data_IF_343646252857
#
_entry.id   IF_343646252857
#
_cell.length_a   1.000
_cell.length_b   1.000
_cell.length_c   1.000
_cell.angle_alpha   90.00
_cell.angle_beta   90.00
_cell.angle_gamma   90.00
#
_symmetry.space_group_name_H-M   'P 1'
#
loop_
_entity.id
_entity.type
_entity.pdbx_description
1 polymer ?
#
# COMPACT_ATOMS: atom_id res chain seq x y z
N UNK A 1 -85.33 -18.14 26.56
CA UNK A 1 -84.48 -18.08 25.67
C UNK A 1 -84.08 -16.96 25.33
N UNK A 2 -84.59 -15.21 25.71
CA UNK A 2 -83.92 -14.19 25.54
C UNK A 2 -82.48 -13.84 26.07
N UNK A 3 -82.27 -14.25 27.51
CA UNK A 3 -80.81 -14.19 28.22
C UNK A 3 -79.96 -14.67 27.24
N UNK A 4 -80.17 -15.88 26.88
CA UNK A 4 -79.28 -16.43 26.10
C UNK A 4 -78.56 -15.72 24.59
N UNK A 5 -79.76 -15.35 23.70
CA UNK A 5 -79.55 -14.42 22.87
C UNK A 5 -78.71 -13.08 22.90
N UNK A 6 -78.56 -12.51 24.30
CA UNK A 6 -78.33 -11.38 24.73
C UNK A 6 -77.30 -11.67 25.22
N UNK A 7 -76.48 -12.36 26.47
CA UNK A 7 -75.23 -13.15 26.13
C UNK A 7 -74.68 -13.43 24.92
N UNK A 8 -75.20 -13.76 24.00
CA UNK A 8 -74.70 -14.03 23.01
C UNK A 8 -74.09 -12.84 21.90
N UNK A 9 -74.86 -11.92 22.15
CA UNK A 9 -74.91 -10.39 21.09
C UNK A 9 -73.79 -10.15 22.16
N UNK A 10 -73.27 -9.96 23.51
CA UNK A 10 -72.56 -9.43 24.23
C UNK A 10 -71.12 -10.15 23.75
N UNK A 11 -71.03 -11.37 23.95
CA UNK A 11 -69.71 -12.02 23.45
C UNK A 11 -69.20 -11.82 22.07
N UNK A 12 -70.01 -11.65 21.43
CA UNK A 12 -69.43 -11.43 20.25
C UNK A 12 -69.46 -9.96 19.94
N UNK A 13 -69.97 -8.97 20.68
CA UNK A 13 -69.55 -7.49 20.45
C UNK A 13 -67.67 -7.30 21.58
N UNK A 14 -67.48 -7.82 22.37
CA UNK A 14 -65.80 -8.13 22.94
C UNK A 14 -65.44 -8.40 22.21
N UNK A 15 -65.80 -9.69 21.26
CA UNK A 15 -64.96 -10.27 20.57
C UNK A 15 -64.51 -9.21 19.52
N UNK A 16 -65.55 -8.20 18.66
CA UNK A 16 -65.07 -7.13 17.78
C UNK A 16 -64.19 -6.31 18.43
N UNK A 17 -64.38 -5.82 19.22
CA UNK A 17 -63.91 -4.57 20.17
C UNK A 17 -62.17 -5.04 20.39
N UNK A 18 -62.33 -5.99 20.79
CA UNK A 18 -60.32 -6.60 20.98
C UNK A 18 -59.91 -6.73 19.53
N UNK A 19 -60.74 -7.25 18.75
CA UNK A 19 -60.12 -7.46 16.94
C UNK A 19 -59.96 -6.23 16.72
N UNK A 20 -60.61 -4.83 16.91
CA UNK A 20 -60.62 -3.70 16.39
C UNK A 20 -59.49 -3.17 17.15
N UNK A 21 -59.46 -3.52 18.55
CA UNK A 21 -58.01 -2.70 19.14
C UNK A 21 -56.36 -3.27 19.02
N UNK A 22 -56.99 -4.47 18.60
CA UNK A 22 -55.84 -4.89 18.20
C UNK A 22 -54.89 -4.73 16.55
N UNK A 23 -56.23 -4.59 16.04
CA UNK A 23 -55.71 -4.08 14.35
C UNK A 23 -55.02 -2.68 14.76
N UNK A 24 -55.71 -1.81 15.40
CA UNK A 24 -55.09 -0.40 15.84
C UNK A 24 -53.72 -0.73 16.45
N UNK A 25 -53.06 -1.26 17.18
CA UNK A 25 -51.77 -1.49 17.91
C UNK A 25 -50.99 -2.31 17.00
N UNK A 26 -51.41 -2.78 15.91
CA UNK A 26 -50.64 -3.31 14.58
C UNK A 26 -50.35 -1.95 13.68
N UNK A 27 -51.30 -1.11 13.27
CA UNK A 27 -50.86 -0.34 12.62
C UNK A 27 -50.29 0.82 13.09
N UNK A 28 -50.66 1.12 14.54
CA UNK A 28 -49.46 2.02 15.26
C UNK A 28 -47.97 1.59 15.30
N UNK A 29 -47.56 0.28 15.59
CA UNK A 29 -46.68 -0.30 15.43
C UNK A 29 -46.21 -0.25 14.42
N UNK A 30 -46.75 -0.81 13.08
CA UNK A 30 -46.32 -0.38 11.98
C UNK A 30 -45.62 0.95 11.08
N UNK A 31 -46.42 2.29 11.65
CA UNK A 31 -46.00 3.56 11.59
C UNK A 31 -45.08 3.95 12.29
N UNK A 32 -44.16 3.62 13.29
CA UNK A 32 -43.20 3.70 13.91
C UNK A 32 -42.26 3.05 13.55
N UNK A 33 -42.08 1.79 12.96
CA UNK A 33 -41.08 1.44 12.39
C UNK A 33 -41.03 1.79 10.71
N UNK A 34 -41.91 2.22 10.16
CA UNK A 34 -41.72 3.54 9.35
C UNK A 34 -41.63 4.68 9.16
N UNK A 35 -41.49 4.94 10.50
CA UNK A 35 -40.87 6.63 10.51
C UNK A 35 -39.26 6.37 10.95
N UNK A 36 -38.98 5.43 11.73
CA UNK A 36 -37.21 4.77 12.59
C UNK A 36 -36.57 4.50 10.90
N UNK A 37 -37.28 3.57 10.51
CA UNK A 37 -36.83 3.52 9.11
C UNK A 37 -37.06 4.70 8.11
N UNK A 38 -37.50 5.72 8.15
CA UNK A 38 -36.84 6.74 6.65
C UNK A 38 -36.57 7.67 7.63
N UNK A 39 -36.27 7.68 9.06
CA UNK A 39 -35.35 9.10 9.99
C UNK A 39 -33.42 8.05 9.69
N UNK A 40 -33.54 6.63 9.46
CA UNK A 40 -31.95 5.94 9.68
C UNK A 40 -31.78 6.16 7.88
N UNK A 41 -32.53 6.08 6.98
CA UNK A 41 -32.49 6.22 5.54
C UNK A 41 -31.70 7.47 4.84
N UNK A 42 -32.71 8.39 5.70
CA UNK A 42 -32.09 10.24 5.89
C UNK A 42 -30.96 9.76 6.54
N UNK A 43 -30.76 9.69 7.16
CA UNK A 43 -29.44 9.40 7.68
C UNK A 43 -27.94 9.27 7.09
N UNK A 44 -28.56 7.85 7.21
CA UNK A 44 -27.32 7.27 5.97
C UNK A 44 -27.14 8.08 4.60
N UNK A 45 -28.10 8.46 3.95
CA UNK A 45 -28.36 9.23 2.53
C UNK A 45 -27.56 10.60 2.61
N UNK A 46 -27.80 11.47 4.27
CA UNK A 46 -26.93 12.45 4.22
C UNK A 46 -25.70 12.50 5.06
N UNK A 47 -25.49 11.04 5.46
CA UNK A 47 -24.05 10.20 6.00
C UNK A 47 -23.40 10.37 4.34
N UNK A 48 -24.29 9.48 3.49
CA UNK A 48 -23.13 9.00 2.27
C UNK A 48 -23.21 10.39 0.82
N UNK A 49 -23.75 11.49 1.10
CA UNK A 49 -23.88 12.84 0.30
C UNK A 49 -22.60 13.32 0.76
N UNK A 50 -22.31 13.28 2.41
CA UNK A 50 -21.54 14.18 2.89
C UNK A 50 -19.89 13.31 3.06
N UNK A 51 -19.87 11.95 2.97
CA UNK A 51 -18.87 11.26 2.66
C UNK A 51 -18.25 10.87 1.38
N UNK A 52 -19.23 10.91 0.47
CA UNK A 52 -19.29 10.46 -0.69
C UNK A 52 -18.52 11.90 -1.74
N UNK A 53 -19.52 12.94 -1.33
CA UNK A 53 -19.03 14.21 -2.30
C UNK A 53 -17.94 15.25 -1.86
N UNK A 54 -17.53 15.37 -0.70
CA UNK A 54 -16.64 16.14 -0.18
C UNK A 54 -15.29 15.62 0.25
N UNK A 55 -14.86 14.65 0.24
CA UNK A 55 -13.88 13.52 0.86
C UNK A 55 -13.04 12.81 -0.65
N UNK A 56 -13.89 12.74 -2.09
CA UNK A 56 -13.26 12.20 -3.12
C UNK A 56 -12.17 13.92 -3.67
N UNK A 57 -12.59 14.85 -3.48
CA UNK A 57 -11.34 15.78 -3.97
C UNK A 57 -10.42 16.45 -3.08
N UNK A 58 -10.84 16.04 -2.01
CA UNK A 58 -9.33 16.07 -0.79
C UNK A 58 -8.35 14.95 -1.08
N UNK A 59 -8.90 14.19 -0.99
CA UNK A 59 -8.32 12.43 -1.03
C UNK A 59 -7.72 11.99 -2.28
N UNK A 60 -8.36 12.66 -3.24
CA UNK A 60 -7.61 12.69 -4.82
C UNK A 60 -6.17 13.81 -5.01
N UNK A 61 -6.19 14.71 -4.15
CA UNK A 61 -5.46 15.97 -4.23
C UNK A 61 -4.36 15.79 -3.18
N UNK A 62 -4.77 15.17 -1.78
CA UNK A 62 -3.61 14.80 -0.96
C UNK A 62 -2.70 13.33 -1.16
N UNK A 63 -3.78 12.29 -1.51
CA UNK A 63 -2.96 10.99 -1.93
C UNK A 63 -1.80 11.44 -3.46
N UNK A 64 -2.58 12.11 -4.49
CA UNK A 64 -2.09 12.35 -5.44
C UNK A 64 -0.70 13.28 -5.34
N UNK A 65 -0.42 14.12 -4.77
CA UNK A 65 0.35 14.97 -4.42
C UNK A 65 1.65 14.35 -3.47
N UNK A 66 0.84 13.52 -2.80
CA UNK A 66 1.77 13.40 -1.64
C UNK A 66 2.57 12.00 -2.21
N UNK A 67 2.15 11.05 -2.70
CA UNK A 67 2.71 10.18 -3.32
C UNK A 67 3.39 10.16 -4.50
N UNK A 68 3.08 11.46 -5.02
CA UNK A 68 4.16 11.90 -6.15
C UNK A 68 5.79 12.18 -5.78
N UNK A 69 5.75 13.48 -4.64
CA UNK A 69 6.34 13.84 -3.70
C UNK A 69 7.34 13.21 -3.40
N UNK A 70 6.66 12.15 -2.67
CA UNK A 70 6.58 11.38 -1.40
C UNK A 70 7.94 10.22 -2.56
N UNK A 71 7.48 9.10 -3.78
CA UNK A 71 8.04 8.68 -4.20
C UNK A 71 10.03 9.87 -4.77
N UNK A 72 9.86 11.22 -5.53
CA UNK A 72 10.55 11.42 -5.40
C UNK A 72 11.43 12.31 -4.72
N UNK A 73 10.83 12.24 -3.91
CA UNK A 73 11.76 12.49 -2.40
C UNK A 73 12.52 11.11 -2.03
N UNK A 74 11.93 9.68 -1.85
CA UNK A 74 12.69 8.53 -1.72
C UNK A 74 13.46 8.26 -2.53
N UNK A 75 13.13 8.79 -4.06
CA UNK A 75 14.16 8.46 -4.92
C UNK A 75 15.15 8.94 -4.80
N UNK A 76 15.68 10.80 -4.10
CA UNK A 76 16.25 11.74 -3.83
C UNK A 76 17.49 11.31 -3.08
N UNK A 77 16.91 10.23 -2.27
CA UNK A 77 17.58 9.48 -1.01
C UNK A 77 18.08 7.84 -1.10
N UNK A 78 16.78 7.44 -1.80
CA UNK A 78 17.59 5.84 -2.02
C UNK A 78 18.60 5.70 -3.17
N UNK A 79 18.20 7.06 -4.09
CA UNK A 79 19.25 6.74 -5.57
C UNK A 79 20.62 6.94 -4.84
N UNK A 80 21.30 8.04 -4.42
CA UNK A 80 22.51 8.29 -3.48
C UNK A 80 22.74 7.45 -2.34
N UNK A 81 21.90 6.69 -2.20
CA UNK A 81 22.60 5.65 -1.04
C UNK A 81 22.86 4.11 -1.87
N UNK A 82 22.13 4.12 -3.29
CA UNK A 82 22.33 2.65 -3.61
C UNK A 82 23.59 2.49 -4.92
N UNK A 83 23.86 4.38 -5.00
CA UNK A 83 24.86 4.46 -5.52
C UNK A 83 26.17 3.61 -5.03
N UNK A 84 25.61 4.71 -3.79
CA UNK A 84 26.56 4.92 -2.82
C UNK A 84 27.43 2.95 -2.62
N UNK A 85 26.96 2.34 -2.09
CA UNK A 85 26.42 0.55 -2.30
C UNK A 85 27.00 0.05 -3.40
N UNK A 86 26.77 0.30 -4.30
CA UNK A 86 27.02 -0.01 -5.46
C UNK A 86 28.54 0.34 -6.23
N UNK A 87 28.98 1.54 -5.71
CA UNK A 87 30.53 1.82 -5.46
C UNK A 87 31.69 0.90 -4.97
N UNK A 88 30.55 0.99 -3.41
CA UNK A 88 31.41 0.05 -2.90
C UNK A 88 31.77 -0.94 -3.13
N UNK A 89 30.86 -2.06 -3.31
CA UNK A 89 31.13 -3.09 -4.11
C UNK A 89 31.38 -3.45 -5.10
N UNK A 90 31.61 -2.68 -6.45
CA UNK A 90 32.30 -2.27 -7.38
C UNK A 90 33.83 -2.45 -7.27
N UNK A 91 34.06 -1.58 -6.03
CA UNK A 91 35.73 -1.51 -6.14
C UNK A 91 36.33 -2.88 -5.55
N UNK A 92 35.18 -3.56 -4.84
CA UNK A 92 35.68 -4.77 -3.82
C UNK A 92 35.55 -5.58 -5.00
N UNK A 93 34.66 -5.78 -5.92
CA UNK A 93 34.96 -6.86 -6.90
C UNK A 93 35.96 -6.57 -7.94
N UNK A 94 36.71 -5.15 -8.49
CA UNK A 94 37.57 -5.07 -9.08
C UNK A 94 38.87 -5.37 -8.39
N UNK A 95 39.06 -5.32 -7.46
CA UNK A 95 39.85 -5.60 -6.18
C UNK A 95 40.48 -7.52 -6.70
N UNK A 96 39.41 -8.01 -6.09
CA UNK A 96 38.73 -9.56 -6.38
C UNK A 96 39.37 -9.69 -7.98
N UNK A 97 38.57 -9.28 -9.12
CA UNK A 97 38.76 -9.72 -10.47
C UNK A 97 40.69 -9.93 -10.34
N UNK A 98 41.58 -8.23 -10.10
CA UNK A 98 42.95 -8.38 -9.98
C UNK A 98 43.51 -9.45 -9.31
N UNK A 99 43.09 -9.83 -8.43
CA UNK A 99 43.67 -10.58 -7.58
C UNK A 99 43.38 -12.08 -8.17
N UNK A 100 42.23 -12.36 -8.54
CA UNK A 100 42.12 -13.95 -9.07
C UNK A 100 43.61 -14.02 -10.27
N UNK A 101 43.45 -12.81 -10.89
CA UNK A 101 43.89 -12.80 -12.32
C UNK A 101 45.83 -12.17 -11.76
N UNK A 102 46.40 -12.03 -11.25
CA UNK A 102 47.70 -11.61 -10.90
C UNK A 102 47.97 -12.38 -9.79
N UNK A 103 47.34 -12.49 -8.69
CA UNK A 103 47.25 -12.89 -7.59
C UNK A 103 48.38 -12.12 -6.75
N UNK A 104 47.92 -10.82 -7.18
CA UNK A 104 48.35 -10.35 -6.07
C UNK A 104 47.49 -9.15 -4.62
N UNK A 105 48.04 -9.04 -3.32
CA UNK A 105 47.16 -8.60 -2.24
C UNK A 105 47.12 -6.81 -2.22
N UNK A 106 48.28 -6.37 -2.57
CA UNK A 106 48.60 -5.07 -2.22
C UNK A 106 47.34 -4.31 -2.90
N UNK A 107 46.90 -3.56 -2.58
CA UNK A 107 45.86 -3.02 -3.26
C UNK A 107 45.78 -1.06 -2.65
N UNK A 108 45.42 0.07 -3.88
CA UNK A 108 45.17 1.38 -3.52
C UNK A 108 44.31 1.57 -2.32
N UNK A 109 44.10 1.92 -1.44
CA UNK A 109 42.69 3.00 -0.78
C UNK A 109 42.04 4.17 -1.79
N UNK A 110 40.70 3.26 -2.38
CA UNK A 110 39.74 4.39 -3.19
C UNK A 110 38.46 3.79 -2.42
N UNK A 111 38.69 5.31 -2.30
CA UNK A 111 37.45 5.56 -1.55
C UNK A 111 35.95 5.99 -2.67
N UNK A 112 34.66 5.85 -1.99
CA UNK A 112 33.33 6.30 -2.71
C UNK A 112 33.35 7.50 -3.16
N UNK A 113 33.85 8.45 -1.72
CA UNK A 113 33.75 9.81 -2.14
C UNK A 113 34.55 10.18 -3.45
N UNK A 114 35.77 9.41 -3.73
CA UNK A 114 36.37 10.34 -4.81
C UNK A 114 35.81 9.14 -5.97
N UNK A 115 35.59 8.03 -5.87
CA UNK A 115 34.38 8.09 -7.02
C UNK A 115 33.52 9.08 -7.55
N UNK A 116 32.82 9.20 -6.61
CA UNK A 116 31.57 10.31 -7.10
C UNK A 116 31.98 11.32 -7.21
N UNK A 117 33.25 11.82 -6.65
CA UNK A 117 33.86 13.66 -7.20
C UNK A 117 33.41 13.79 -8.65
N UNK A 118 34.07 12.56 -9.44
CA UNK A 118 33.70 12.78 -10.68
C UNK A 118 32.22 13.16 -11.65
N UNK A 119 31.06 13.19 -11.27
CA UNK A 119 30.51 13.40 -11.52
C UNK A 119 29.74 12.04 -12.06
N UNK A 120 30.34 11.64 -12.78
CA UNK A 120 30.34 9.65 -13.42
C UNK A 120 28.59 9.18 -13.10
N UNK A 121 28.88 9.04 -11.60
CA UNK A 121 28.41 8.21 -11.20
C UNK A 121 26.83 8.67 -9.94
N UNK A 122 26.64 9.73 -10.68
CA UNK A 122 25.36 10.48 -9.83
C UNK A 122 23.42 9.75 -10.52
N UNK A 123 23.92 8.77 -11.62
CA UNK A 123 22.83 7.98 -12.34
C UNK A 123 22.56 6.13 -11.99
N UNK A 124 23.56 5.83 -12.06
CA UNK A 124 23.80 4.52 -12.71
C UNK A 124 25.18 4.63 -12.18
N UNK A 125 25.58 3.37 -11.87
CA UNK A 125 26.85 2.60 -11.50
C UNK A 125 27.14 1.39 -12.53
N UNK A 126 28.11 1.37 -13.03
CA UNK A 126 28.44 0.73 -14.14
C UNK A 126 29.82 0.50 -14.03
N UNK A 127 30.14 -1.26 -13.23
CA UNK A 127 31.37 -1.66 -12.99
C UNK A 127 32.71 -1.40 -14.21
N UNK A 128 32.44 -1.54 -15.53
CA UNK A 128 33.32 -1.41 -16.63
C UNK A 128 33.24 0.00 -16.67
N UNK A 129 32.69 1.11 -16.31
CA UNK A 129 33.00 2.77 -16.61
C UNK A 129 33.70 3.00 -15.16
N UNK A 130 33.69 2.08 -14.18
CA UNK A 130 34.62 2.07 -12.72
C UNK A 130 35.82 2.19 -13.20
N UNK A 131 36.16 0.74 -14.00
CA UNK A 131 37.59 0.54 -14.04
C UNK A 131 38.29 1.48 -15.17
N UNK A 132 37.23 1.75 -15.82
CA UNK A 132 38.08 3.36 -17.06
C UNK A 132 38.20 4.55 -16.28
N UNK A 133 37.57 4.83 -15.18
CA UNK A 133 37.05 6.09 -14.31
C UNK A 133 38.56 5.58 -13.76
N UNK A 134 38.75 4.46 -12.62
CA UNK A 134 40.28 4.22 -12.29
C UNK A 134 41.46 4.37 -12.94
N UNK A 135 41.28 3.73 -14.20
CA UNK A 135 42.07 3.88 -15.39
C UNK A 135 42.44 5.63 -15.35
N UNK A 136 42.11 6.59 -15.70
CA UNK A 136 42.03 8.01 -15.95
C UNK A 136 41.96 9.04 -14.84
N UNK A 137 41.30 8.52 -13.63
CA UNK A 137 41.60 9.66 -12.44
C UNK A 137 42.67 9.34 -11.44
N UNK A 138 42.94 8.28 -11.82
CA UNK A 138 44.10 8.13 -10.47
C UNK A 138 45.83 7.33 -11.39
N UNK A 139 45.80 7.76 -12.76
CA UNK A 139 47.16 7.40 -13.23
C UNK A 139 48.20 7.77 -12.51
N UNK A 140 48.57 8.92 -11.73
CA UNK A 140 49.87 9.66 -11.01
C UNK A 140 49.73 8.92 -9.81
N UNK A 141 49.03 8.64 -9.25
CA UNK A 141 49.09 8.10 -7.89
C UNK A 141 49.02 6.32 -7.98
N UNK A 142 48.54 5.48 -9.12
CA UNK A 142 48.58 4.54 -9.26
C UNK A 142 50.09 4.07 -9.83
N UNK A 143 50.64 4.78 -10.87
CA UNK A 143 51.76 4.79 -11.50
C UNK A 143 52.80 5.00 -10.92
N UNK A 144 52.89 6.47 -10.06
CA UNK A 144 54.04 6.28 -9.39
C UNK A 144 53.98 5.80 -7.91
N UNK A 145 52.81 5.46 -7.71
CA UNK A 145 52.61 4.63 -6.52
C UNK A 145 53.65 3.30 -6.30
N UNK A 146 53.56 2.13 -5.00
CA UNK A 146 53.39 0.96 -5.40
C UNK A 146 52.83 0.27 -5.93
N UNK A 147 51.94 0.86 -6.22
CA UNK A 147 50.57 -0.30 -6.85
C UNK A 147 50.74 -0.07 -8.85
N UNK A 148 51.60 -0.44 -9.03
CA UNK A 148 52.68 -0.61 -10.80
C UNK A 148 51.66 -1.76 -11.00
N UNK A 149 51.47 -2.55 -10.46
CA UNK A 149 51.27 -4.07 -10.88
C UNK A 149 49.47 -4.16 -11.17
N UNK A 150 48.66 -3.75 -10.45
CA UNK A 150 47.66 -2.93 -9.95
C UNK A 150 47.11 -2.47 -11.37
N UNK A 151 47.54 -1.38 -11.33
CA UNK A 151 47.46 -0.13 -12.39
C UNK A 151 47.70 -0.94 -14.04
N UNK A 152 48.90 -1.79 -14.13
CA UNK A 152 48.84 -2.31 -15.67
C UNK A 152 48.09 -3.47 -15.89
N UNK A 153 47.32 -4.12 -14.68
CA UNK A 153 46.02 -4.83 -14.80
C UNK A 153 44.71 -3.92 -15.25
N UNK A 154 44.41 -3.17 -14.73
CA UNK A 154 43.80 -2.25 -14.66
C UNK A 154 43.66 -1.25 -16.34
N UNK A 155 44.70 -0.74 -16.66
CA UNK A 155 45.12 0.16 -18.16
C UNK A 155 44.42 -1.34 -18.93
N UNK A 156 45.48 -2.29 -18.74
CA UNK A 156 44.55 -3.14 -20.00
C UNK A 156 43.22 -3.77 -20.06
N UNK A 157 42.61 -3.80 -19.01
CA UNK A 157 41.16 -3.66 -19.34
C UNK A 157 40.84 -2.76 -19.92
N UNK A 158 41.00 -1.36 -19.76
CA UNK A 158 40.55 -0.22 -19.95
C UNK A 158 40.67 -0.02 -21.26
N UNK A 159 41.96 -0.15 -21.83
CA UNK A 159 42.75 0.33 -23.29
C UNK A 159 42.54 -1.17 -24.19
N UNK A 160 42.81 -2.25 -23.49
CA UNK A 160 42.50 -3.19 -24.71
C UNK A 160 41.21 -4.74 -24.62
N UNK A 161 40.47 -4.00 -23.68
CA UNK A 161 39.44 -4.74 -23.78
C UNK A 161 37.99 -4.23 -24.08
N UNK A 162 37.35 -4.84 -24.96
CA UNK A 162 35.83 -3.74 -25.04
C UNK A 162 34.93 -4.70 -23.89
N UNK A 163 33.98 -3.50 -23.65
CA UNK A 163 32.85 -3.50 -22.97
C UNK A 163 32.22 -4.77 -22.93
N UNK A 164 31.47 -5.27 -24.39
CA UNK A 164 31.00 -6.89 -24.42
C UNK A 164 31.52 -7.58 -23.76
N UNK A 165 33.00 -7.73 -23.93
CA UNK A 165 34.03 -8.99 -23.64
C UNK A 165 34.44 -8.67 -22.14
N UNK A 166 34.53 -7.82 -21.70
CA UNK A 166 34.57 -7.91 -20.22
C UNK A 166 33.03 -7.81 -19.25
N UNK A 167 31.88 -7.14 -20.23
CA UNK A 167 30.83 -7.94 -19.53
C UNK A 167 30.57 -8.92 -19.50
N UNK A 168 30.53 -9.85 -20.71
CA UNK A 168 30.62 -11.29 -20.96
C UNK A 168 31.26 -12.46 -19.84
N UNK A 169 32.80 -11.75 -19.63
CA UNK A 169 33.71 -12.56 -18.11
C UNK A 169 33.14 -12.12 -17.20
N UNK A 170 33.02 -10.97 -16.68
CA UNK A 170 32.62 -10.44 -15.55
C UNK A 170 30.82 -10.73 -14.99
N UNK A 171 30.01 -11.22 -15.90
CA UNK A 171 28.85 -10.61 -15.89
C UNK A 171 28.18 -11.54 -14.07
N UNK A 172 29.08 -12.09 -13.06
CA UNK A 172 28.52 -12.32 -11.96
C UNK A 172 28.78 -11.39 -11.07
N UNK A 173 30.22 -10.85 -11.40
CA UNK A 173 30.66 -9.15 -10.68
C UNK A 173 29.53 -7.94 -10.68
N UNK A 174 29.35 -7.79 -12.32
CA UNK A 174 28.48 -7.22 -12.27
C UNK A 174 27.21 -7.39 -11.84
N UNK A 175 26.61 -8.16 -11.57
CA UNK A 175 25.23 -8.69 -11.42
C UNK A 175 25.38 -8.75 -9.32
N UNK A 176 26.65 -8.53 -8.97
CA UNK A 176 26.92 -8.57 -7.44
C UNK A 176 26.99 -6.73 -7.20
N UNK A 177 27.27 -6.22 -8.10
CA UNK A 177 27.00 -4.36 -8.03
C UNK A 177 25.43 -4.22 -8.10
N UNK A 178 25.15 -4.61 -9.15
CA UNK A 178 23.61 -4.46 -9.29
C UNK A 178 22.57 -4.56 -7.84
N UNK A 179 23.18 -5.91 -7.81
CA UNK A 179 22.07 -6.32 -6.48
C UNK A 179 22.65 -5.01 -5.32
N UNK A 180 23.96 -4.75 -5.54
CA UNK A 180 24.33 -3.89 -3.82
C UNK A 180 23.62 -2.48 -4.25
N UNK A 181 23.55 -1.74 -5.69
CA UNK A 181 22.59 -1.19 -5.82
C UNK A 181 21.11 -1.05 -5.69
N UNK A 182 20.33 -1.98 -5.24
CA UNK A 182 19.19 -2.40 -5.12
C UNK A 182 19.09 -2.59 -3.89
N UNK A 183 19.65 -3.07 -2.59
CA UNK A 183 20.13 -3.15 -1.91
C UNK A 183 20.27 -2.06 -0.82
N UNK A 184 21.16 -1.55 -1.41
CA UNK A 184 21.53 0.02 -0.82
C UNK A 184 20.57 0.91 -1.11
N UNK A 185 19.25 1.09 -2.02
CA UNK A 185 18.21 1.41 -2.53
C UNK A 185 16.99 0.97 -1.21
N UNK A 186 17.10 0.02 -1.10
CA UNK A 186 15.98 -0.83 0.08
C UNK A 186 16.32 -0.49 0.90
N UNK A 187 17.20 -0.59 2.02
CA UNK A 187 18.15 0.39 2.81
C UNK A 187 17.15 1.19 3.04
N UNK A 188 17.71 2.38 2.39
CA UNK A 188 17.51 3.75 2.37
C UNK A 188 16.04 3.81 2.79
N UNK A 189 15.02 2.89 1.99
CA UNK A 189 13.45 3.38 1.81
C UNK A 189 12.92 2.96 3.43
N UNK A 190 13.64 1.46 3.88
CA UNK A 190 13.62 0.46 5.16
C UNK A 190 13.77 1.77 6.21
N UNK A 191 14.77 2.15 6.51
CA UNK A 191 15.34 3.79 7.39
C UNK A 191 14.26 4.11 7.61
N UNK A 192 13.76 5.19 6.39
CA UNK A 192 12.56 5.90 6.45
C UNK A 192 11.20 5.46 6.88
N UNK A 193 10.93 4.62 6.34
CA UNK A 193 9.57 3.73 6.64
C UNK A 193 9.67 3.40 8.60
N UNK A 194 10.69 3.09 8.74
CA UNK A 194 11.11 2.84 10.31
C UNK A 194 10.61 4.14 10.95
N UNK A 195 10.79 5.19 10.54
CA UNK A 195 10.29 6.85 11.18
C UNK A 195 8.67 6.38 11.02
N UNK A 196 7.95 6.31 9.98
CA UNK A 196 6.99 6.47 10.23
C UNK A 196 5.76 5.04 10.90
N UNK A 197 6.35 4.13 10.83
CA UNK A 197 5.69 3.08 11.44
C UNK A 197 4.60 3.37 12.72
N UNK A 198 4.91 3.91 13.08
CA UNK A 198 4.20 4.21 14.55
C UNK A 198 2.84 5.03 14.09
N UNK A 199 2.71 5.58 13.49
CA UNK A 199 1.72 6.56 12.08
C UNK A 199 1.25 5.92 11.49
N UNK A 200 1.47 4.58 10.26
CA UNK A 200 0.72 3.60 9.94
C UNK A 200 -0.27 2.74 10.86
N UNK A 201 0.35 2.20 11.78
CA UNK A 201 -0.13 1.61 12.77
C UNK A 201 -1.87 2.43 12.85
N UNK A 202 -1.69 3.68 13.80
CA UNK A 202 -3.05 4.45 13.63
C UNK A 202 -3.76 4.87 12.89
N UNK A 203 -3.55 5.25 11.25
CA UNK A 203 -4.12 5.13 9.72
C UNK A 203 -4.30 3.46 10.21
N UNK A 204 -3.75 2.63 10.00
CA UNK A 204 -4.73 1.25 9.80
C UNK A 204 -5.76 0.95 10.96
N UNK A 205 -5.79 1.31 11.84
CA UNK A 205 -6.84 0.90 13.18
C UNK A 205 -7.57 2.32 12.96
N UNK A 206 -7.59 3.47 12.22
CA UNK A 206 -8.38 4.17 11.77
C UNK A 206 -9.63 3.53 10.48
N UNK A 207 -8.68 3.04 9.55
CA UNK A 207 -9.40 2.39 8.35
C UNK A 207 -10.09 1.15 8.77
N UNK A 208 -9.64 0.57 9.96
CA UNK A 208 -9.86 -0.91 10.49
C UNK A 208 -11.55 -0.37 11.19
N UNK A 209 -11.32 0.26 12.29
CA UNK A 209 -12.83 1.11 12.74
C UNK A 209 -13.60 1.87 12.25
N UNK A 210 -13.40 2.19 10.63
CA UNK A 210 -14.35 2.41 9.76
C UNK A 210 -15.13 1.56 8.88
N UNK A 211 -14.50 0.49 8.44
CA UNK A 211 -15.06 -0.72 8.48
C UNK A 211 -15.45 -1.59 9.03
N UNK A 212 -15.35 -1.96 10.44
CA UNK A 212 -16.46 -2.08 11.55
C UNK A 212 -17.53 -1.50 11.29
N UNK A 213 -17.58 -0.37 11.40
CA UNK A 213 -18.65 0.46 11.49
C UNK A 213 -19.84 0.26 10.37
N UNK A 214 -19.02 0.26 9.15
CA UNK A 214 -19.78 -0.15 7.74
C UNK A 214 -20.64 -1.14 7.94
N UNK A 215 -19.18 -2.56 8.19
CA UNK A 215 -20.41 -4.21 8.05
C UNK A 215 -21.20 -3.56 8.82
N UNK A 216 -20.79 -3.36 10.58
CA UNK A 216 -22.35 -3.22 12.04
C UNK A 216 -23.73 -2.70 11.10
N UNK A 217 -23.40 -1.33 10.24
CA UNK A 217 -24.59 -0.86 9.12
C UNK A 217 -25.41 -1.73 8.32
N UNK A 218 -24.34 -2.62 7.64
CA UNK A 218 -24.77 -3.76 7.13
C UNK A 218 -25.60 -4.49 7.33
N UNK A 219 -24.85 -5.49 8.39
CA UNK A 219 -25.78 -6.38 8.90
C UNK A 219 -26.63 -5.64 9.67
N UNK A 220 -27.17 -4.59 10.58
CA UNK A 220 -28.35 -4.39 11.01
C UNK A 220 -29.19 -4.25 9.61
N UNK A 221 -29.07 -3.73 8.33
CA UNK A 221 -29.82 -2.70 7.15
C UNK A 221 -30.05 -4.31 6.82
N UNK A 222 -29.90 -5.84 6.65
CA UNK A 222 -30.00 -6.64 5.88
C UNK A 222 -31.19 -7.52 7.02
N UNK A 223 -30.92 -7.45 8.24
CA UNK A 223 -31.92 -7.76 9.29
C UNK A 223 -33.12 -7.04 9.17
N UNK A 224 -33.24 -5.72 8.86
CA UNK A 224 -34.51 -4.94 9.14
C UNK A 224 -35.01 -5.31 7.61
N UNK A 225 -34.36 -5.44 6.81
CA UNK A 225 -35.03 -5.51 5.41
C UNK A 225 -35.31 -6.91 5.26
N UNK A 226 -34.67 -7.94 5.87
CA UNK A 226 -35.49 -9.24 5.89
C UNK A 226 -36.61 -9.63 6.69
N UNK A 227 -36.81 -8.79 7.92
CA UNK A 227 -38.28 -8.53 8.76
C UNK A 227 -39.05 -8.01 7.85
N UNK A 228 -38.55 -6.91 7.24
CA UNK A 228 -40.18 -6.46 6.47
C UNK A 228 -40.53 -7.12 5.29
N UNK A 229 -39.68 -7.37 4.31
CA UNK A 229 -40.62 -8.36 3.37
C UNK A 229 -41.22 -9.86 3.88
N UNK A 230 -40.55 -10.60 5.14
CA UNK A 230 -41.22 -11.34 5.87
C UNK A 230 -42.75 -10.91 6.24
N UNK A 231 -42.76 -9.70 7.25
CA UNK A 231 -44.25 -9.26 7.36
C UNK A 231 -45.08 -9.29 5.97
N UNK A 232 -44.87 -8.39 5.07
CA UNK A 232 -45.36 -8.81 3.85
C UNK A 232 -45.12 -9.90 3.32
N UNK A 233 -44.84 -10.41 3.23
CA UNK A 233 -45.18 -11.67 2.78
C UNK A 233 -47.00 -12.24 3.51
N UNK A 234 -46.32 -12.33 4.88
CA UNK A 234 -47.43 -12.99 6.00
C UNK A 234 -48.52 -12.26 5.51
N UNK A 235 -48.88 -10.73 5.41
CA UNK A 235 -49.90 -9.79 5.46
C UNK A 235 -50.56 -10.80 3.50
N UNK A 236 -50.10 -10.60 3.15
CA UNK A 236 -49.71 -10.81 1.46
C UNK A 236 -50.85 -12.73 1.90
N UNK A 237 -50.71 -13.20 2.61
CA UNK A 237 -51.01 -14.67 2.60
C UNK A 237 -52.44 -14.43 3.46
N UNK A 238 -52.77 -13.46 4.71
CA UNK A 238 -53.74 -13.14 5.22
C UNK A 238 -54.75 -12.87 4.25
N UNK A 239 -54.78 -11.74 3.46
CA UNK A 239 -55.62 -11.19 2.53
C UNK A 239 -56.39 -12.19 1.42
N UNK A 240 -55.39 -13.17 0.85
CA UNK A 240 -56.42 -14.40 0.04
C UNK A 240 -56.74 -15.00 1.03
N UNK A 241 -56.59 -15.33 2.25
CA UNK A 241 -57.46 -15.86 3.21
C UNK A 241 -58.88 -15.53 3.69
N UNK A 242 -59.24 -14.09 3.35
CA UNK A 242 -60.31 -13.20 3.68
C UNK A 242 -61.23 -13.45 3.03
N UNK A 243 -60.68 -13.58 1.38
CA UNK A 243 -61.60 -12.77 0.21
C UNK A 243 -62.02 -13.96 -0.09
N UNK A 244 -61.84 -15.11 0.39
CA UNK A 244 -62.53 -16.78 0.47
C UNK A 244 -63.70 -16.61 1.38
#
# INVERSE_FOLDING_TARGET
>A
FEEYEERMKDKRQKRKEERDKNIEAIIEKDKMEKSLAEKVEKGCLKCGCTLGGGVLPVWGLVSGLWYGTWLQYLSGKALPAGISEGIKEGLKQIFQIVREFRGIDDFPTITVSEMLSSGKFTKSVNLFDMVQHINYSLYNELEEGSYSQFWTYVSGIAEDVSITEFNTRHSANIAAVANAVEEGKAAAIAVEHAKYTHLYNAIGYSVLAILIIVFVMIIIYLVLRYRRKKKMNKKAQYTKLLEK
#
